data_IF_329476528692
#
_entry.id   IF_329476528692
#
_cell.length_a   1.000
_cell.length_b   1.000
_cell.length_c   1.000
_cell.angle_alpha   90.00
_cell.angle_beta   90.00
_cell.angle_gamma   90.00
#
_symmetry.space_group_name_H-M   'P 1'
#
loop_
_entity.id
_entity.type
_entity.pdbx_description
1 polymer ?
#
# COMPACT_ATOMS: atom_id res chain seq x y z
N UNK A 1 9.34 5.73 10.11
CA UNK A 1 8.10 5.22 9.32
C UNK A 1 6.41 5.88 10.26
N UNK A 2 6.16 6.31 9.21
CA UNK A 2 4.58 6.27 10.06
C UNK A 2 3.57 5.09 10.26
N UNK A 3 2.72 5.44 11.30
CA UNK A 3 1.83 4.88 11.80
C UNK A 3 0.60 4.06 10.56
N UNK A 4 0.63 2.71 10.56
CA UNK A 4 -0.54 2.66 9.74
C UNK A 4 -1.70 1.49 10.09
N UNK A 5 -2.82 2.05 9.54
CA UNK A 5 -3.84 1.39 10.29
C UNK A 5 -4.41 0.15 8.71
N UNK A 6 -5.02 -0.90 9.43
CA UNK A 6 -5.51 -1.79 8.51
C UNK A 6 -6.85 -2.75 9.17
N UNK A 7 -8.25 -2.71 8.60
CA UNK A 7 -8.89 -3.56 9.35
C UNK A 7 -8.61 -5.32 9.21
N UNK A 8 -8.91 -5.65 9.79
CA UNK A 8 -8.67 -7.02 10.98
C UNK A 8 -8.43 -8.18 9.55
N UNK A 9 -9.72 -8.01 8.88
CA UNK A 9 -9.63 -8.94 7.57
C UNK A 9 -8.74 -8.39 6.72
N UNK A 10 -8.55 -7.44 6.23
CA UNK A 10 -7.49 -7.21 5.10
C UNK A 10 -6.16 -7.71 5.91
N UNK A 11 -5.62 -7.13 7.18
CA UNK A 11 -4.32 -8.07 7.48
C UNK A 11 -4.26 -9.19 7.17
N UNK A 12 -5.33 -10.05 7.31
CA UNK A 12 -5.25 -11.34 7.78
C UNK A 12 -5.13 -12.09 5.89
N UNK A 13 -5.56 -11.25 5.08
CA UNK A 13 -5.63 -11.70 3.25
C UNK A 13 -4.02 -11.07 3.03
N UNK A 14 -3.35 -10.01 3.73
CA UNK A 14 -2.49 -9.34 3.12
C UNK A 14 -1.13 -10.51 3.59
N UNK A 15 -1.48 -10.84 4.97
CA UNK A 15 -0.06 -11.68 5.49
C UNK A 15 -0.23 -12.85 4.73
N UNK A 16 -1.15 -13.36 4.24
CA UNK A 16 -1.43 -14.50 3.69
C UNK A 16 -1.02 -14.50 1.71
N UNK A 17 -1.50 -13.41 1.67
CA UNK A 17 -0.63 -12.37 0.26
C UNK A 17 1.24 -12.47 0.58
N UNK A 18 1.32 -12.31 1.33
CA UNK A 18 2.82 -12.00 1.46
C UNK A 18 3.53 -13.50 1.94
N UNK A 19 3.31 -14.27 2.66
CA UNK A 19 3.57 -15.48 2.77
C UNK A 19 3.72 -16.40 1.35
N UNK A 20 2.25 -16.36 0.41
CA UNK A 20 2.24 -17.13 -0.69
C UNK A 20 3.18 -16.73 -2.20
N UNK A 21 3.49 -15.58 -1.94
CA UNK A 21 4.21 -14.57 -2.87
C UNK A 21 5.55 -14.52 -2.38
N UNK A 22 6.19 -15.12 -1.77
CA UNK A 22 7.71 -15.26 -1.05
C UNK A 22 9.02 -15.35 -2.26
N UNK A 23 8.20 -16.24 -2.57
CA UNK A 23 9.06 -17.10 -3.49
C UNK A 23 9.00 -16.03 -4.77
N UNK A 24 8.04 -15.70 -5.23
CA UNK A 24 8.26 -15.06 -6.74
C UNK A 24 8.58 -13.35 -6.43
N UNK A 25 8.33 -13.47 -5.45
CA UNK A 25 8.80 -11.74 -5.35
C UNK A 25 8.99 -11.58 -4.03
N UNK A 26 10.05 -11.67 -3.38
CA UNK A 26 10.48 -12.07 -1.85
C UNK A 26 10.58 -10.00 -1.47
N UNK A 27 11.24 -9.65 -2.57
CA UNK A 27 11.03 -8.10 -1.62
C UNK A 27 10.15 -7.16 -1.07
N UNK A 28 9.04 -7.11 -2.65
CA UNK A 28 7.88 -6.62 -2.21
C UNK A 28 7.24 -7.25 -0.90
N UNK A 29 7.33 -8.87 -0.97
CA UNK A 29 6.50 -9.91 0.03
C UNK A 29 7.00 -9.46 1.12
N UNK A 30 8.01 -9.54 1.50
CA UNK A 30 9.09 -9.35 2.60
C UNK A 30 8.62 -7.56 3.23
N UNK A 31 9.01 -6.65 2.47
CA UNK A 31 7.91 -5.08 2.98
C UNK A 31 6.83 -5.57 3.55
N UNK A 32 5.84 -6.21 2.38
CA UNK A 32 4.15 -6.03 3.02
C UNK A 32 4.72 -7.00 4.33
N UNK A 33 5.16 -7.79 4.49
CA UNK A 33 4.98 -8.37 5.70
C UNK A 33 5.36 -7.57 6.89
N UNK A 34 6.48 -6.87 6.33
CA UNK A 34 6.84 -5.82 7.70
C UNK A 34 5.86 -5.23 8.15
N UNK A 35 5.38 -4.55 7.15
CA UNK A 35 4.03 -3.41 7.24
C UNK A 35 3.19 -3.90 8.08
N UNK A 36 2.42 -5.16 7.78
CA UNK A 36 1.43 -5.73 8.03
C UNK A 36 1.81 -6.24 9.51
N UNK A 37 3.22 -6.47 9.96
CA UNK A 37 3.96 -6.84 11.50
C UNK A 37 3.62 -5.16 12.26
N UNK A 38 4.03 -4.04 11.55
CA UNK A 38 3.76 -2.95 12.26
C UNK A 38 2.52 -2.31 12.59
N UNK A 39 1.49 -2.70 11.65
CA UNK A 39 -0.11 -1.99 11.75
C UNK A 39 -0.73 -1.96 12.96
N UNK A 40 -1.79 -1.25 12.81
CA UNK A 40 -2.38 -1.37 13.62
C UNK A 40 -3.48 -1.95 13.26
N UNK A 41 -3.91 -3.02 14.15
CA UNK A 41 -5.08 -3.69 13.20
C UNK A 41 -6.55 -3.46 13.89
N UNK A 42 -7.56 -3.11 13.18
CA UNK A 42 -8.49 -2.43 13.80
C UNK A 42 -9.98 -3.37 13.35
N UNK A 43 -11.05 -3.40 14.13
CA UNK A 43 -12.53 -4.23 13.88
C UNK A 43 -12.84 -3.86 12.61
N UNK A 44 -13.41 -5.31 11.82
CA UNK A 44 -13.58 -4.71 10.37
C UNK A 44 -14.47 -3.57 10.19
N UNK A 45 -15.83 -3.98 11.00
CA UNK A 45 -16.78 -2.17 10.59
C UNK A 45 -16.11 -1.07 11.81
N UNK A 46 -14.62 -1.09 11.50
CA UNK A 46 -14.41 0.51 12.05
C UNK A 46 -14.46 1.02 10.95
N UNK A 47 -14.60 2.50 11.10
CA UNK A 47 -14.74 3.75 10.71
C UNK A 47 -13.44 4.18 10.05
N UNK A 48 -13.02 4.19 8.85
CA UNK A 48 -11.27 4.61 8.63
C UNK A 48 -11.79 5.59 7.47
N UNK A 49 -11.76 6.97 7.76
CA UNK A 49 -11.89 8.15 6.92
C UNK A 49 -10.13 8.66 6.77
N UNK A 50 -10.03 8.45 5.44
CA UNK A 50 -8.77 9.14 5.00
C UNK A 50 -7.57 8.13 5.10
N UNK A 51 -7.84 6.71 4.90
CA UNK A 51 -6.90 5.62 5.67
C UNK A 51 -6.68 4.81 4.05
N UNK A 52 -6.02 4.27 3.62
CA UNK A 52 -5.52 3.72 2.23
C UNK A 52 -6.04 2.26 2.63
N UNK A 53 -7.07 1.99 1.81
CA UNK A 53 -7.50 0.21 2.05
C UNK A 53 -7.16 -0.32 0.96
N UNK A 54 -7.71 -1.60 0.81
CA UNK A 54 -7.65 -2.64 -0.42
C UNK A 54 -9.01 -2.01 -1.39
N UNK A 55 -8.62 -1.53 -2.42
CA UNK A 55 -9.81 -0.88 -3.48
C UNK A 55 -10.01 0.50 -3.65
N UNK A 56 -9.07 1.32 -2.24
CA UNK A 56 -9.48 2.77 -2.52
C UNK A 56 -8.67 3.34 -3.55
N UNK A 57 -9.06 4.43 -4.00
CA UNK A 57 -9.07 5.43 -4.54
C UNK A 57 -7.69 6.74 -3.68
N UNK A 58 -6.57 6.46 -4.54
CA UNK A 58 -5.67 7.36 -3.85
C UNK A 58 -5.10 8.41 -4.69
N UNK A 59 -4.72 9.40 -4.34
CA UNK A 59 -3.69 10.76 -4.98
C UNK A 59 -2.33 10.27 -4.11
N UNK A 60 -1.34 10.24 -5.02
CA UNK A 60 0.07 10.54 -4.15
C UNK A 60 0.63 11.52 -4.90
N UNK A 61 2.09 11.82 -4.03
CA UNK A 61 2.83 12.91 -4.58
C UNK A 61 4.09 12.01 -4.37
N UNK A 62 5.14 11.71 -5.91
CA UNK A 62 6.37 11.02 -5.68
C UNK A 62 7.16 12.39 -5.32
N UNK A 63 7.41 12.06 -4.58
CA UNK A 63 8.25 13.33 -3.28
C UNK A 63 9.98 13.53 -4.54
N UNK A 64 10.47 12.55 -5.16
CA UNK A 64 11.60 12.64 -5.82
C UNK A 64 11.54 13.70 -7.16
N UNK A 65 10.21 13.71 -7.91
CA UNK A 65 10.04 14.46 -8.92
C UNK A 65 8.72 15.44 -8.70
N UNK A 66 7.93 15.11 -7.91
CA UNK A 66 7.36 15.63 -7.91
C UNK A 66 5.50 15.76 -8.66
N UNK A 67 5.60 14.33 -9.18
CA UNK A 67 4.71 14.18 -9.53
C UNK A 67 3.25 13.27 -8.68
N UNK A 68 2.59 13.74 -9.34
CA UNK A 68 0.86 13.80 -8.51
C UNK A 68 0.74 12.59 -10.05
N UNK A 69 0.27 11.20 -8.88
CA UNK A 69 -0.94 10.06 -9.07
C UNK A 69 -1.93 9.78 -8.65
N UNK A 70 -2.96 9.35 -9.72
CA UNK A 70 -4.01 8.78 -9.31
C UNK A 70 -3.99 7.34 -9.35
N UNK A 71 -4.80 6.18 -8.28
CA UNK A 71 -4.52 5.35 -8.85
C UNK A 71 -5.29 4.18 -7.65
N UNK A 72 -5.80 3.25 -7.97
CA UNK A 72 -6.86 2.31 -6.78
C UNK A 72 -5.91 1.18 -7.04
N UNK A 73 -5.86 1.27 -5.36
CA UNK A 73 -5.10 -0.29 -4.77
C UNK A 73 -5.75 -1.29 -4.84
N UNK A 74 -5.56 -2.09 -5.57
CA UNK A 74 -5.92 -3.76 -5.85
C UNK A 74 -5.20 -4.97 -5.34
N UNK A 75 -5.63 -6.13 -5.19
CA UNK A 75 -5.12 -7.37 -5.27
C UNK A 75 -4.46 -7.90 -6.34
N UNK A 76 -3.74 -8.05 -6.73
CA UNK A 76 -2.76 -8.67 -7.88
C UNK A 76 -3.28 -9.24 -8.85
N UNK A 77 -4.82 -9.65 -8.95
CA UNK A 77 -5.60 -10.45 -10.09
C UNK A 77 -6.78 -9.36 -10.57
N UNK A 78 -6.75 -8.18 -9.86
CA UNK A 78 -7.62 -7.23 -10.22
C UNK A 78 -6.68 -5.82 -10.54
N UNK A 79 -4.61 -6.17 -11.10
CA UNK A 79 -4.25 -5.03 -11.62
C UNK A 79 -4.44 -5.00 -12.50
N UNK A 80 -4.90 -3.54 -13.21
CA UNK A 80 -4.39 -3.02 -15.01
C UNK A 80 -4.17 -1.62 -14.81
N UNK A 81 -3.21 -1.18 -15.53
CA UNK A 81 -1.97 -0.03 -15.85
C UNK A 81 -3.48 0.76 -16.69
N UNK A 82 -3.97 0.14 -17.81
CA UNK A 82 -4.99 1.39 -18.64
C UNK A 82 -5.67 1.79 -17.90
N UNK A 83 -6.33 0.65 -16.46
CA UNK A 83 -7.23 1.12 -15.43
C UNK A 83 -7.02 1.98 -14.26
N UNK A 84 -5.56 1.93 -14.16
CA UNK A 84 -5.08 2.69 -13.35
C UNK A 84 -5.28 2.01 -11.38
N UNK A 85 -4.99 0.84 -12.02
CA UNK A 85 -5.34 -0.64 -10.76
C UNK A 85 -3.79 -0.49 -10.36
N UNK A 86 -3.60 -0.79 -9.23
CA UNK A 86 -2.15 -0.34 -8.91
C UNK A 86 -2.03 -2.10 -7.89
N UNK A 87 -1.69 -2.86 -8.04
CA UNK A 87 -1.52 -3.99 -7.25
C UNK A 87 -0.37 -3.51 -6.07
N UNK A 88 -1.30 -3.89 -4.70
CA UNK A 88 -0.35 -3.91 -3.54
C UNK A 88 0.58 -4.85 -3.38
N UNK A 89 0.96 -5.87 -4.30
CA UNK A 89 2.48 -6.42 -4.39
C UNK A 89 3.02 -5.57 -5.56
N UNK A 90 3.49 -4.57 -5.31
CA UNK A 90 4.50 -3.32 -6.26
C UNK A 90 4.80 -2.65 -4.92
N UNK A 91 6.12 -2.16 -5.38
CA UNK A 91 6.81 -1.28 -4.21
C UNK A 91 5.73 -0.13 -3.76
N UNK A 92 5.11 0.08 -4.90
CA UNK A 92 4.11 1.65 -4.52
C UNK A 92 2.98 1.03 -3.72
N UNK A 93 2.04 -0.01 -4.39
CA UNK A 93 0.93 -0.58 -3.65
C UNK A 93 1.60 -1.25 -2.05
N UNK A 94 2.42 -1.74 -1.73
CA UNK A 94 2.68 -2.12 -0.42
C UNK A 94 3.22 -0.81 0.40
N UNK A 95 3.44 0.54 -0.46
CA UNK A 95 4.26 1.34 0.31
C UNK A 95 2.82 2.37 0.90
N UNK A 96 2.21 2.40 -0.19
CA UNK A 96 0.59 2.85 -0.27
C UNK A 96 -0.42 1.94 1.23
N UNK A 97 -0.10 0.90 1.18
CA UNK A 97 -1.52 0.19 2.52
C UNK A 97 -1.49 0.50 3.84
N UNK A 98 -2.80 1.25 4.35
CA UNK A 98 -2.84 1.76 5.16
C UNK A 98 -2.18 2.90 5.98
N UNK A 99 -1.64 3.56 5.17
CA UNK A 99 -1.44 5.42 5.15
C UNK A 99 -2.38 6.29 5.29
N UNK A 100 -2.25 6.87 5.83
CA UNK A 100 -3.68 8.15 6.16
C UNK A 100 -2.93 9.35 5.50
N UNK A 101 -4.10 9.84 4.62
CA UNK A 101 -3.64 11.41 3.97
C UNK A 101 -2.62 12.07 4.70
N UNK A 102 -1.47 12.87 4.20
CA UNK A 102 -0.49 13.94 4.91
C UNK A 102 0.41 13.03 5.25
N UNK A 103 0.40 11.29 5.29
CA UNK A 103 1.76 11.08 5.72
C UNK A 103 2.27 10.55 4.43
N UNK A 104 3.96 10.26 4.77
CA UNK A 104 4.60 9.95 3.66
C UNK A 104 5.30 8.70 4.43
N UNK A 105 6.09 7.82 3.61
CA UNK A 105 6.72 7.12 3.69
C UNK A 105 7.99 6.61 2.88
N UNK A 106 9.31 6.50 3.22
CA UNK A 106 10.12 5.53 2.14
C UNK A 106 9.84 3.99 1.96
N UNK A 107 10.34 4.06 0.35
CA UNK A 107 10.09 2.37 0.17
C UNK A 107 11.47 2.31 -0.93
N UNK A 108 11.83 0.52 -1.24
CA UNK A 108 12.54 0.49 -2.59
C UNK A 108 11.76 -0.09 -3.38
N UNK A 109 12.75 0.86 -4.90
CA UNK A 109 12.49 0.26 -5.69
C UNK A 109 13.01 -0.59 -6.51
N UNK A 110 13.63 -1.50 -8.12
CA UNK A 110 14.02 -2.90 -8.29
C UNK A 110 15.16 -1.70 -8.20
N UNK A 111 16.34 -1.94 -8.31
CA UNK A 111 17.97 -1.43 -7.92
C UNK A 111 18.36 -0.40 -7.14
N UNK A 112 17.60 -1.31 -6.26
CA UNK A 112 17.89 -0.43 -4.03
C UNK A 112 17.93 1.04 -4.52
N UNK A 113 17.05 1.86 -5.25
CA UNK A 113 16.46 3.14 -5.69
C UNK A 113 15.47 3.20 -4.36
N UNK A 114 16.30 4.50 -3.22
CA UNK A 114 15.35 4.90 -2.50
C UNK A 114 14.25 5.85 -3.25
N UNK A 115 12.98 5.96 -2.72
CA UNK A 115 11.86 6.41 -3.23
C UNK A 115 10.94 6.98 -1.85
N UNK A 116 10.17 8.05 -2.08
CA UNK A 116 9.49 8.80 -1.15
C UNK A 116 8.31 9.03 -1.57
N UNK A 117 6.99 8.63 -0.87
CA UNK A 117 5.55 9.07 -1.27
C UNK A 117 4.49 9.64 -0.36
N UNK A 118 4.22 11.00 -0.73
CA UNK A 118 3.14 11.40 0.29
C UNK A 118 1.42 11.60 -0.36
N UNK A 119 0.79 10.68 0.87
CA UNK A 119 -0.73 10.70 0.83
C UNK A 119 -1.53 11.72 0.48
N UNK A 120 -1.83 12.34 -0.82
CA UNK A 120 -2.33 13.81 -0.62
C UNK A 120 -3.85 13.69 -0.64
N UNK A 121 -4.64 12.07 -0.79
CA UNK A 121 -6.48 12.17 -1.09
C UNK A 121 -6.72 10.57 -0.93
N UNK A 122 -7.52 10.21 0.10
CA UNK A 122 -8.29 8.54 -0.20
C UNK A 122 -9.64 8.97 -0.03
N UNK A 123 -9.90 7.98 -1.12
CA UNK A 123 -11.76 8.04 -1.21
C UNK A 123 -11.90 6.26 -1.40
N UNK A 124 -12.53 5.85 -0.01
CA UNK A 124 -13.28 4.67 -0.57
C UNK A 124 -14.51 4.37 -0.77
#
# INVERSE_FOLDING_TARGET
>A
MPPITVMENEARRLNALASSSAMLFPRVAHFLAQEMERASVVADNSDLHGVVRMGSQVRYCDDKTGDVRDVALVYPHEADITLKRVSVLTPVGAALIGLSVGQAIEFQTPGHNKRSLTVLGVSN
#
